data_IF_689973714829
#
_entry.id   IF_689973714829
#
_cell.length_a   1.000
_cell.length_b   1.000
_cell.length_c   1.000
_cell.angle_alpha   90.00
_cell.angle_beta   90.00
_cell.angle_gamma   90.00
#
_symmetry.space_group_name_H-M   'P 1'
#
loop_
_entity.id
_entity.type
_entity.pdbx_description
1 polymer ?
#
# COMPACT_ATOMS: atom_id res chain seq x y z
N UNK A 1 -4.63 -4.82 -3.45
CA UNK A 1 -3.93 -5.83 -4.47
C UNK A 1 -2.94 -6.60 -4.98
N UNK A 2 -1.85 -5.64 -4.45
CA UNK A 2 -0.27 -5.49 -3.90
C UNK A 2 -0.24 -6.46 -2.64
N UNK A 3 -0.77 -5.61 -1.94
CA UNK A 3 -0.50 -6.48 -0.50
C UNK A 3 -1.16 -7.87 -0.16
N UNK A 4 -2.00 -8.65 -1.18
CA UNK A 4 -2.35 -9.55 -1.08
C UNK A 4 -1.95 -10.88 -1.99
N UNK A 5 -1.21 -10.29 -3.28
CA UNK A 5 -0.12 -10.57 -3.64
C UNK A 5 1.58 -11.39 -2.74
N UNK A 6 1.81 -10.17 -2.24
CA UNK A 6 2.97 -10.12 -1.03
C UNK A 6 2.72 -11.43 -0.05
N UNK A 7 1.45 -11.58 0.09
CA UNK A 7 1.12 -12.19 1.71
C UNK A 7 1.03 -13.56 1.19
N UNK A 8 0.47 -13.97 0.18
CA UNK A 8 0.00 -15.11 -0.80
C UNK A 8 1.41 -15.49 -0.88
N UNK A 9 2.78 -15.11 -1.71
CA UNK A 9 3.99 -15.20 -1.84
C UNK A 9 4.51 -15.81 -0.83
N UNK A 10 4.84 -15.19 0.43
CA UNK A 10 5.13 -15.19 1.74
C UNK A 10 4.70 -16.70 2.25
N UNK A 11 3.58 -16.68 2.06
CA UNK A 11 2.91 -18.20 2.39
C UNK A 11 3.72 -19.14 1.72
N UNK A 12 3.63 -19.25 0.20
CA UNK A 12 4.15 -20.11 0.10
C UNK A 12 5.35 -20.28 -0.15
N UNK A 13 6.30 -19.25 -0.09
CA UNK A 13 7.91 -19.57 0.88
C UNK A 13 8.06 -20.09 2.26
N UNK A 14 7.33 -19.59 3.05
CA UNK A 14 6.94 -20.60 4.36
C UNK A 14 6.56 -21.78 4.22
N UNK A 15 5.36 -22.13 3.58
CA UNK A 15 5.36 -23.81 3.23
C UNK A 15 6.57 -24.27 2.34
N UNK A 16 7.32 -23.75 1.39
CA UNK A 16 8.45 -24.35 1.13
C UNK A 16 9.46 -24.69 2.41
N UNK A 17 9.85 -23.67 3.47
CA UNK A 17 10.56 -24.09 4.36
C UNK A 17 10.02 -25.48 5.12
N UNK A 18 8.58 -25.18 5.70
CA UNK A 18 8.08 -26.05 6.41
C UNK A 18 7.76 -27.43 6.13
N UNK A 19 7.73 -27.38 5.17
CA UNK A 19 6.76 -28.71 4.33
C UNK A 19 8.06 -29.73 3.65
N UNK A 20 9.28 -28.79 2.85
CA UNK A 20 10.19 -29.24 2.42
C UNK A 20 11.47 -29.26 2.68
N UNK A 21 11.74 -27.84 2.85
CA UNK A 21 13.62 -27.79 3.41
C UNK A 21 13.79 -28.20 4.81
N UNK A 22 12.78 -27.91 5.37
CA UNK A 22 13.36 -28.53 7.30
C UNK A 22 13.34 -30.10 7.42
N UNK A 23 12.42 -30.55 6.66
CA UNK A 23 11.96 -32.04 6.96
C UNK A 23 13.13 -32.80 6.42
N UNK A 24 13.79 -32.46 5.32
CA UNK A 24 14.88 -33.20 4.44
C UNK A 24 16.26 -32.51 4.90
N UNK A 25 16.11 -31.38 5.62
CA UNK A 25 17.42 -30.97 6.48
C UNK A 25 17.61 -32.14 7.72
N UNK A 26 16.87 -32.27 8.33
CA UNK A 26 16.71 -33.35 9.40
C UNK A 26 17.42 -34.13 9.53
N UNK A 27 16.85 -35.01 8.24
CA UNK A 27 16.79 -36.07 7.55
C UNK A 27 18.51 -36.61 7.25
N UNK A 28 19.10 -34.84 6.41
CA UNK A 28 20.53 -34.95 6.47
C UNK A 28 21.20 -35.07 7.64
N UNK A 29 20.86 -34.11 8.46
CA UNK A 29 21.63 -33.75 9.58
C UNK A 29 21.57 -34.97 10.58
N UNK A 30 20.54 -36.18 10.82
CA UNK A 30 20.46 -36.71 11.27
C UNK A 30 21.74 -38.21 10.92
N UNK A 31 22.20 -38.55 9.45
CA UNK A 31 22.88 -39.05 9.27
C UNK A 31 24.12 -38.91 9.29
N UNK A 32 24.37 -37.72 9.07
CA UNK A 32 25.97 -36.65 9.42
C UNK A 32 26.37 -36.97 10.72
N UNK A 33 25.01 -37.11 12.24
CA UNK A 33 25.66 -37.05 13.02
C UNK A 33 25.81 -38.58 13.47
N UNK A 34 24.90 -39.81 12.93
CA UNK A 34 25.34 -41.25 12.49
C UNK A 34 26.77 -41.81 11.89
N UNK A 35 27.13 -41.42 11.68
CA UNK A 35 28.20 -40.96 10.47
C UNK A 35 28.04 -41.64 9.19
N UNK A 36 26.96 -41.90 9.24
CA UNK A 36 26.31 -42.21 7.31
C UNK A 36 26.29 -40.94 6.42
N UNK A 37 26.92 -40.97 5.24
CA UNK A 37 26.78 -40.41 3.82
C UNK A 37 25.04 -40.01 3.89
N UNK A 38 24.67 -39.26 3.75
CA UNK A 38 23.42 -38.48 3.60
C UNK A 38 23.08 -38.69 2.16
N UNK A 39 21.67 -39.11 1.83
CA UNK A 39 20.86 -39.45 0.41
C UNK A 39 21.52 -37.76 -0.25
N UNK A 40 21.86 -37.55 -1.63
CA UNK A 40 22.30 -36.91 -2.56
C UNK A 40 20.70 -36.08 -2.57
N UNK A 41 19.89 -36.91 -2.97
CA UNK A 41 18.51 -36.83 -3.02
C UNK A 41 17.65 -35.50 -2.10
N UNK A 42 17.91 -35.62 -1.11
CA UNK A 42 17.32 -34.86 -0.51
C UNK A 42 17.85 -33.26 -0.04
N UNK A 43 19.38 -33.43 -0.37
CA UNK A 43 19.80 -32.34 -0.44
C UNK A 43 19.63 -31.43 -1.59
N UNK A 44 19.31 -31.88 -2.74
CA UNK A 44 18.78 -31.31 -3.65
C UNK A 44 17.99 -30.71 -4.11
N UNK A 45 17.08 -31.27 -3.14
CA UNK A 45 15.62 -31.29 -3.60
C UNK A 45 15.36 -29.82 -2.53
N UNK A 46 16.07 -29.99 -1.35
CA UNK A 46 16.24 -29.30 -0.22
C UNK A 46 16.58 -27.60 -0.83
N UNK A 47 17.67 -27.69 -1.89
CA UNK A 47 18.77 -26.51 -2.42
C UNK A 47 17.99 -25.95 -3.28
N UNK A 48 16.97 -26.86 -4.13
CA UNK A 48 16.39 -26.19 -5.31
C UNK A 48 14.84 -25.55 -4.73
N UNK A 49 14.57 -25.92 -3.72
CA UNK A 49 13.18 -25.34 -2.70
C UNK A 49 14.19 -23.86 -2.26
N UNK A 50 15.14 -24.01 -1.59
CA UNK A 50 15.78 -22.53 -0.78
C UNK A 50 16.21 -21.84 -2.10
N UNK A 51 16.66 -22.33 -3.36
CA UNK A 51 16.68 -21.32 -4.42
C UNK A 51 15.78 -20.79 -4.23
N UNK A 52 14.34 -21.76 -4.74
CA UNK A 52 13.19 -20.84 -6.12
C UNK A 52 13.18 -19.42 -3.94
N UNK A 53 13.05 -19.68 -2.53
CA UNK A 53 12.51 -19.06 -2.04
C UNK A 53 14.14 -17.93 -1.65
N UNK A 54 15.00 -17.99 -2.08
CA UNK A 54 15.99 -16.52 -2.21
C UNK A 54 15.64 -16.08 -3.40
N UNK A 55 14.39 -16.19 -4.12
CA UNK A 55 14.58 -15.42 -5.39
C UNK A 55 13.20 -14.50 -5.16
N UNK A 56 12.50 -14.89 -4.05
CA UNK A 56 11.24 -14.13 -3.84
C UNK A 56 11.32 -12.92 -2.63
N UNK A 57 12.31 -13.14 -2.05
CA UNK A 57 12.07 -11.80 -0.49
C UNK A 57 11.97 -10.32 -1.35
N UNK A 58 13.43 -10.22 -2.12
CA UNK A 58 13.25 -8.71 -2.76
C UNK A 58 11.80 -8.28 -3.14
N UNK A 59 11.10 -9.05 -4.50
CA UNK A 59 10.30 -8.85 -4.70
C UNK A 59 8.89 -8.66 -3.97
N UNK A 60 8.50 -9.47 -2.70
CA UNK A 60 7.51 -9.57 -1.94
C UNK A 60 8.07 -7.87 -0.92
N UNK A 61 8.83 -7.64 -0.40
CA UNK A 61 9.26 -6.37 0.29
C UNK A 61 8.88 -4.99 -0.54
N UNK A 62 9.48 -4.99 -1.75
CA UNK A 62 9.02 -3.79 -2.82
C UNK A 62 7.52 -3.73 -3.04
N UNK A 63 6.90 -5.28 -2.83
CA UNK A 63 5.34 -4.85 -3.24
C UNK A 63 5.09 -4.59 -1.96
N UNK A 64 5.22 -5.02 -0.72
CA UNK A 64 4.58 -4.38 0.64
C UNK A 64 4.69 -2.90 0.99
N UNK A 65 6.05 -2.83 0.33
CA UNK A 65 6.09 -1.10 0.22
C UNK A 65 5.32 -0.55 -0.29
N UNK A 66 4.65 -0.79 -1.37
CA UNK A 66 4.10 0.33 -2.67
C UNK A 66 2.94 0.98 -1.73
N UNK A 67 2.45 -0.04 -0.60
CA UNK A 67 1.68 0.62 0.07
C UNK A 67 1.61 1.75 1.12
N UNK A 68 3.06 2.22 1.38
CA UNK A 68 3.61 3.36 1.44
C UNK A 68 3.93 4.74 0.72
N UNK A 69 3.91 4.43 -0.66
CA UNK A 69 4.14 5.51 -1.56
C UNK A 69 3.31 5.05 -2.82
N UNK A 70 1.77 5.57 -2.35
CA UNK A 70 1.06 5.53 -3.29
C UNK A 70 0.93 6.30 -4.61
N UNK A 71 2.01 7.48 -4.44
CA UNK A 71 2.13 8.45 -5.79
C UNK A 71 3.10 7.47 -7.04
N UNK A 72 3.97 6.37 -6.61
CA UNK A 72 4.69 5.65 -7.39
C UNK A 72 3.34 4.43 -7.74
N UNK A 73 2.34 4.09 -7.33
CA UNK A 73 2.13 2.70 -7.34
C UNK A 73 0.43 2.86 -7.58
N UNK A 74 -0.39 4.01 -7.27
CA UNK A 74 -1.81 4.37 -7.33
C UNK A 74 -2.18 4.55 -8.61
N UNK A 75 -1.61 4.11 -9.99
CA UNK A 75 -2.09 4.22 -11.24
C UNK A 75 -2.95 3.21 -11.34
N UNK A 76 -4.06 3.39 -12.48
CA UNK A 76 -5.01 2.16 -13.61
C UNK A 76 -4.61 0.40 -13.39
N UNK A 77 -2.95 1.00 -13.90
CA UNK A 77 -2.14 0.06 -14.29
C UNK A 77 -1.04 -0.64 -13.22
N UNK A 78 -1.24 -0.68 -11.82
CA UNK A 78 -1.23 -0.84 -10.42
C UNK A 78 -1.08 -2.49 -10.79
N UNK A 79 -1.53 -3.51 -11.01
CA UNK A 79 -1.36 -4.86 -11.45
C UNK A 79 -0.34 -4.76 -12.56
N UNK A 80 0.29 -4.10 -13.62
CA UNK A 80 1.25 -4.31 -14.47
C UNK A 80 3.07 -3.77 -13.73
N UNK A 81 2.22 -2.60 -12.86
CA UNK A 81 3.73 -2.04 -12.13
C UNK A 81 4.11 -3.28 -10.71
N UNK A 82 2.58 -4.16 -10.47
CA UNK A 82 3.13 -5.10 -9.74
C UNK A 82 4.37 -6.08 -10.22
N UNK A 83 3.77 -6.52 -11.45
CA UNK A 83 4.45 -7.81 -12.10
C UNK A 83 5.91 -6.92 -12.62
N UNK A 84 6.42 -5.93 -12.61
CA UNK A 84 7.13 -5.03 -13.27
C UNK A 84 8.37 -5.49 -11.89
N UNK A 85 7.96 -4.45 -10.71
CA UNK A 85 8.67 -5.14 -9.76
C UNK A 85 9.04 -5.98 -9.17
N UNK A 86 8.04 -7.10 -9.29
CA UNK A 86 8.35 -8.64 -9.08
C UNK A 86 9.59 -8.90 -9.91
N UNK A 87 9.38 -8.81 -11.47
CA UNK A 87 10.68 -8.95 -12.29
C UNK A 87 12.07 -8.54 -11.71
N UNK A 88 12.10 -6.97 -11.27
CA UNK A 88 12.68 -6.11 -10.82
C UNK A 88 13.71 -6.69 -9.45
N UNK A 89 13.05 -7.33 -8.90
CA UNK A 89 13.45 -8.15 -7.64
C UNK A 89 14.12 -9.62 -7.83
N UNK A 90 13.38 -9.98 -9.15
CA UNK A 90 14.04 -11.61 -9.39
C UNK A 90 15.57 -11.22 -10.22
N UNK A 91 15.91 -9.90 -11.17
CA UNK A 91 16.59 -9.71 -11.96
C UNK A 91 17.89 -9.12 -10.74
N UNK A 92 18.18 -8.68 -9.66
CA UNK A 92 18.51 -8.03 -9.08
C UNK A 92 18.96 -9.26 -8.21
N UNK A 93 18.09 -10.38 -7.35
CA UNK A 93 18.64 -11.28 -6.68
C UNK A 93 19.34 -12.10 -7.94
N UNK A 94 19.08 -12.88 -8.79
CA UNK A 94 19.91 -13.32 -10.19
C UNK A 94 20.89 -12.75 -10.10
N UNK A 95 21.38 -11.36 -9.98
CA UNK A 95 22.49 -11.14 -9.98
C UNK A 95 23.59 -11.62 -9.11
N UNK A 96 23.29 -11.21 -7.32
CA UNK A 96 23.69 -11.64 -6.37
C UNK A 96 24.05 -13.31 -6.36
N UNK A 97 22.84 -13.88 -6.71
CA UNK A 97 23.07 -15.49 -6.42
C UNK A 97 23.49 -16.06 -7.54
N UNK A 98 24.27 -15.84 -8.86
CA UNK A 98 25.21 -15.96 -10.16
C UNK A 98 26.62 -15.69 -9.30
N UNK A 99 26.93 -14.50 -8.68
CA UNK A 99 27.85 -13.95 -7.91
C UNK A 99 28.51 -14.74 -7.22
N UNK A 100 27.23 -15.26 -6.27
CA UNK A 100 28.03 -15.80 -4.76
C UNK A 100 27.81 -17.33 -5.39
N UNK A 101 27.74 -18.43 -6.59
CA UNK A 101 27.95 -19.33 -6.97
C UNK A 101 29.45 -19.16 -7.72
N UNK A 102 29.87 -18.11 -7.61
CA UNK A 102 30.97 -18.04 -8.77
C UNK A 102 31.30 -18.16 -10.08
N UNK A 103 29.93 -17.70 -10.85
CA UNK A 103 30.02 -18.31 -12.33
C UNK A 103 29.85 -16.62 -12.57
N UNK A 104 30.47 -15.53 -12.24
CA UNK A 104 31.20 -14.58 -13.02
C UNK A 104 29.88 -13.33 -12.76
N UNK A 105 29.93 -12.12 -12.92
CA UNK A 105 29.35 -11.01 -13.16
C UNK A 105 28.36 -10.59 -14.11
N UNK A 106 27.00 -10.96 -14.01
CA UNK A 106 25.98 -10.67 -15.32
C UNK A 106 25.44 -9.73 -15.33
N UNK A 107 26.47 -8.34 -15.63
CA UNK A 107 25.88 -6.78 -15.66
C UNK A 107 24.77 -6.96 -16.39
N UNK A 108 24.16 -8.04 -17.50
CA UNK A 108 23.36 -7.53 -18.36
C UNK A 108 21.83 -7.52 -17.35
N UNK A 109 22.12 -8.40 -16.11
CA UNK A 109 20.82 -8.08 -15.02
C UNK A 109 20.35 -6.34 -14.30
N UNK A 110 21.79 -5.62 -14.30
CA UNK A 110 21.51 -4.40 -13.63
C UNK A 110 20.86 -3.58 -14.98
N UNK A 111 21.15 -3.64 -16.28
CA UNK A 111 20.79 -3.36 -17.42
C UNK A 111 19.35 -3.37 -17.97
N UNK A 112 18.32 -4.54 -16.98
CA UNK A 112 17.44 -4.88 -17.58
C UNK A 112 16.49 -4.31 -16.09
N UNK A 113 17.01 -3.95 -15.10
CA UNK A 113 16.68 -3.78 -14.02
C UNK A 113 16.15 -2.09 -14.15
N UNK A 114 17.80 -1.54 -14.77
CA UNK A 114 17.38 -0.29 -14.93
C UNK A 114 16.08 0.19 -15.75
N UNK A 115 16.46 -1.00 -17.04
CA UNK A 115 14.75 -0.52 -18.23
C UNK A 115 13.63 -0.20 -17.31
N UNK A 116 13.70 -1.69 -16.49
CA UNK A 116 12.09 -1.93 -15.82
C UNK A 116 12.02 -0.33 -14.37
N UNK A 117 13.12 0.01 -14.04
CA UNK A 117 12.82 1.11 -12.95
C UNK A 117 12.67 2.54 -14.39
N UNK A 118 12.75 2.45 -15.20
CA UNK A 118 12.40 3.57 -16.29
C UNK A 118 11.20 3.38 -16.56
N UNK A 119 10.47 1.96 -17.15
CA UNK A 119 9.32 2.07 -17.34
C UNK A 119 8.29 2.10 -16.28
N UNK A 120 8.41 1.64 -14.92
CA UNK A 120 7.81 2.08 -13.89
C UNK A 120 7.48 3.46 -13.57
N UNK A 121 8.46 4.33 -14.01
CA UNK A 121 8.45 5.72 -13.46
C UNK A 121 7.90 6.58 -14.69
N UNK A 122 8.18 6.03 -16.11
CA UNK A 122 7.27 6.36 -16.92
C UNK A 122 5.91 5.93 -17.00
N UNK A 123 5.62 4.76 -16.89
CA UNK A 123 3.91 4.04 -16.44
C UNK A 123 3.61 5.39 -15.05
N UNK A 124 3.72 5.24 -14.29
CA UNK A 124 3.97 6.39 -12.97
C UNK A 124 3.70 7.45 -13.40
N UNK A 125 4.30 8.39 -13.97
CA UNK A 125 4.22 9.84 -14.57
C UNK A 125 3.12 10.36 -15.91
N UNK A 126 3.14 9.06 -16.43
CA UNK A 126 1.57 9.10 -17.36
C UNK A 126 0.40 8.97 -16.07
N UNK A 127 0.58 8.13 -15.14
CA UNK A 127 -0.85 8.09 -14.20
C UNK A 127 -1.02 8.86 -13.24
N UNK A 128 -0.37 10.42 -13.21
CA UNK A 128 -0.07 11.16 -12.28
C UNK A 128 -1.80 11.78 -12.58
N UNK A 129 -2.52 12.03 -10.95
CA UNK A 129 -3.80 12.59 -10.99
C UNK A 129 -4.25 13.71 -12.03
N UNK A 130 -4.60 13.49 -12.94
CA UNK A 130 -5.47 14.44 -13.63
C UNK A 130 -6.26 15.03 -12.42
N UNK A 131 -5.30 16.56 -11.80
CA UNK A 131 -6.20 17.33 -11.47
C UNK A 131 -7.57 17.56 -12.39
N UNK A 132 -8.79 16.96 -11.56
CA UNK A 132 -9.90 17.10 -12.66
C UNK A 132 -10.45 18.89 -12.99
N UNK A 133 -9.79 18.87 -13.83
CA UNK A 133 -10.07 20.46 -14.25
C UNK A 133 -11.48 20.50 -14.06
N UNK A 134 -11.71 21.43 -12.80
CA UNK A 134 -13.11 21.83 -12.18
C UNK A 134 -14.03 21.18 -13.42
N UNK A 135 -15.26 20.44 -13.75
CA UNK A 135 -15.66 19.66 -14.65
C UNK A 135 -17.35 20.25 -14.13
N UNK A 136 -17.73 21.27 -14.61
CA UNK A 136 -19.47 21.45 -14.00
C UNK A 136 -20.00 20.37 -13.48
N UNK A 137 -19.72 19.46 -13.76
CA UNK A 137 -20.47 18.16 -13.18
C UNK A 137 -20.06 18.00 -11.98
N UNK A 138 -19.32 18.12 -11.58
CA UNK A 138 -18.71 17.77 -9.83
C UNK A 138 -18.99 18.83 -9.08
N UNK A 139 -20.18 20.13 -9.33
CA UNK A 139 -20.99 20.46 -8.48
C UNK A 139 -21.91 20.11 -7.89
N UNK A 140 -22.73 19.19 -8.21
CA UNK A 140 -24.01 18.71 -8.11
C UNK A 140 -23.91 17.40 -6.96
N UNK A 141 -24.65 17.30 -6.03
CA UNK A 141 -24.47 16.69 -4.99
C UNK A 141 -25.56 15.35 -5.53
N UNK A 142 -25.47 14.38 -5.04
CA UNK A 142 -26.14 12.94 -5.09
C UNK A 142 -27.19 13.25 -3.77
N UNK A 143 -28.53 13.33 -4.09
CA UNK A 143 -28.84 12.84 -3.11
C UNK A 143 -29.02 12.68 -1.42
N UNK A 144 -28.18 11.83 -1.14
CA UNK A 144 -27.68 11.11 -0.56
C UNK A 144 -26.41 12.07 0.48
N UNK A 145 -26.00 12.91 -0.51
CA UNK A 145 -24.79 13.44 -0.21
C UNK A 145 -25.22 14.99 -0.01
N UNK A 146 -26.36 15.06 -0.54
CA UNK A 146 -27.11 16.92 0.21
C UNK A 146 -28.16 16.69 1.43
N UNK A 147 -28.62 15.61 1.42
CA UNK A 147 -29.40 15.39 2.93
C UNK A 147 -28.06 15.40 4.09
N UNK A 148 -26.96 15.01 3.66
CA UNK A 148 -25.87 15.14 4.84
C UNK A 148 -25.46 16.37 5.01
N UNK A 149 -25.30 17.42 4.16
CA UNK A 149 -25.59 18.99 4.31
C UNK A 149 -26.45 19.67 4.86
N UNK A 150 -27.93 19.34 5.27
CA UNK A 150 -29.07 19.49 5.63
C UNK A 150 -29.30 18.27 7.48
N UNK A 151 -28.14 17.92 7.47
CA UNK A 151 -28.43 17.25 8.53
C UNK A 151 -28.06 17.40 10.06
N UNK A 152 -29.02 17.48 11.17
CA UNK A 152 -28.55 17.81 12.31
C UNK A 152 -26.85 17.52 12.45
N UNK A 153 -26.40 18.96 13.61
CA UNK A 153 -24.76 18.43 13.59
C UNK A 153 -23.85 18.79 12.52
N UNK A 154 -24.36 19.24 11.22
CA UNK A 154 -23.30 19.51 10.32
C UNK A 154 -22.93 20.51 10.54
N UNK A 155 -23.20 22.17 11.39
CA UNK A 155 -22.66 23.25 11.02
C UNK A 155 -21.25 23.10 12.40
N UNK A 156 -21.58 22.38 13.63
CA UNK A 156 -20.35 22.13 14.00
C UNK A 156 -19.26 20.85 13.58
N UNK A 157 -19.34 19.84 12.87
CA UNK A 157 -18.99 19.30 11.72
C UNK A 157 -17.85 20.16 10.86
N UNK A 158 -19.15 21.09 10.42
CA UNK A 158 -17.82 22.14 9.81
C UNK A 158 -16.12 22.85 10.39
N UNK A 159 -16.60 23.28 11.42
CA UNK A 159 -16.40 24.16 12.56
C UNK A 159 -14.77 22.91 12.49
N UNK A 160 -15.34 21.62 13.14
CA UNK A 160 -14.55 21.08 13.33
C UNK A 160 -13.27 20.36 12.18
N UNK A 161 -13.78 20.45 11.16
CA UNK A 161 -13.21 20.12 10.13
C UNK A 161 -12.19 21.54 9.57
N UNK A 162 -12.88 22.34 9.72
CA UNK A 162 -11.62 23.68 9.37
C UNK A 162 -10.88 23.47 10.22
N UNK A 163 -10.92 23.39 11.42
CA UNK A 163 -9.86 23.35 12.26
C UNK A 163 -8.61 22.36 12.66
N UNK A 164 -9.63 21.14 12.51
CA UNK A 164 -8.67 20.04 12.77
C UNK A 164 -8.10 19.46 11.09
N UNK A 165 -8.55 19.95 9.86
CA UNK A 165 -8.55 19.22 8.94
C UNK A 165 -7.90 20.11 7.63
N UNK A 166 -8.39 21.51 7.59
CA UNK A 166 -7.96 22.01 6.41
C UNK A 166 -6.82 22.11 6.36
N UNK A 167 -5.82 22.31 7.31
CA UNK A 167 -4.08 22.65 7.19
C UNK A 167 -3.72 21.91 5.83
N UNK A 168 -4.04 20.31 6.01
CA UNK A 168 -3.36 19.49 5.53
C UNK A 168 -4.57 18.57 4.58
N UNK A 169 -5.72 19.16 4.23
CA UNK A 169 -6.98 18.51 3.11
C UNK A 169 -7.34 19.91 2.56
N UNK A 170 -6.75 20.85 2.41
CA UNK A 170 -7.03 21.86 1.68
C UNK A 170 -6.78 21.88 0.08
N UNK A 171 -6.97 22.64 -1.23
CA UNK A 171 -6.59 22.52 -2.34
C UNK A 171 -5.01 22.82 -2.26
N UNK A 172 -4.77 24.09 -1.62
CA UNK A 172 -3.63 24.44 -1.13
C UNK A 172 -2.92 24.13 0.22
N UNK A 173 -2.79 23.18 0.91
CA UNK A 173 -1.99 22.67 1.98
C UNK A 173 -1.09 23.70 2.61
N UNK A 174 -1.69 24.20 3.90
CA UNK A 174 -1.04 24.94 4.60
C UNK A 174 0.51 24.52 5.58
N UNK A 175 0.45 22.88 5.42
CA UNK A 175 1.22 22.26 6.26
C UNK A 175 3.02 22.03 5.70
N UNK A 176 4.02 23.04 6.33
CA UNK A 176 5.35 22.41 5.87
C UNK A 176 5.69 21.33 5.26
N UNK A 177 6.10 21.43 3.65
CA UNK A 177 6.26 20.42 3.18
C UNK A 177 5.10 19.83 2.74
N UNK A 178 3.91 20.35 2.74
CA UNK A 178 3.19 19.53 2.01
C UNK A 178 2.99 20.25 0.56
N UNK A 179 2.76 19.40 -0.85
CA UNK A 179 2.42 20.22 -2.11
C UNK A 179 1.06 20.24 -2.19
N UNK A 180 0.48 18.66 -1.74
CA UNK A 180 -0.80 18.51 -2.38
C UNK A 180 -1.35 17.93 -1.00
N UNK A 181 -3.14 17.65 -1.05
CA UNK A 181 -3.85 16.88 -0.30
C UNK A 181 -3.42 15.55 0.21
N UNK A 182 -3.23 14.77 1.45
CA UNK A 182 -2.85 13.54 1.13
C UNK A 182 -4.12 13.01 0.15
N UNK A 183 -3.76 12.15 -0.38
CA UNK A 183 -5.05 11.21 -1.51
C UNK A 183 -6.29 12.37 -2.43
N UNK A 184 -5.81 13.32 -1.92
CA UNK A 184 -6.32 14.27 -2.98
C UNK A 184 -7.56 14.59 -2.62
N UNK A 185 -7.98 14.53 -0.61
CA UNK A 185 -8.83 14.38 -0.28
C UNK A 185 -9.09 16.09 0.23
N UNK A 186 -9.72 17.11 -0.16
CA UNK A 186 -10.19 18.04 0.12
C UNK A 186 -11.52 18.40 0.95
N UNK A 187 -11.40 19.45 1.74
CA UNK A 187 -12.29 19.45 2.80
C UNK A 187 -12.75 20.75 3.38
N UNK A 188 -12.44 21.76 2.11
CA UNK A 188 -12.67 23.31 2.25
C UNK A 188 -14.17 23.54 2.26
N UNK A 189 -15.40 23.38 1.18
CA UNK A 189 -16.79 23.63 1.13
C UNK A 189 -17.94 22.17 1.96
N UNK A 190 -18.75 23.07 2.06
CA UNK A 190 -19.90 22.08 2.62
C UNK A 190 -19.85 20.73 1.38
N UNK A 191 -20.35 21.10 0.37
CA UNK A 191 -19.72 19.89 -0.77
C UNK A 191 -19.15 19.08 -0.87
N UNK A 192 -17.66 19.05 -0.83
CA UNK A 192 -16.52 18.63 -0.01
C UNK A 192 -17.13 17.64 0.88
N UNK A 193 -16.83 18.74 2.46
CA UNK A 193 -17.48 17.35 3.30
C UNK A 193 -18.23 16.44 3.19
N UNK A 194 -19.60 16.61 2.09
CA UNK A 194 -20.57 15.69 2.17
C UNK A 194 -20.20 14.41 1.09
N UNK A 195 -19.37 14.95 0.16
CA UNK A 195 -18.86 13.67 -0.10
C UNK A 195 -17.37 13.11 0.34
N UNK A 196 -16.79 13.40 1.27
CA UNK A 196 -16.10 12.94 2.48
C UNK A 196 -16.50 12.38 3.58
N UNK A 197 -18.01 12.58 3.53
CA UNK A 197 -18.61 12.04 4.97
C UNK A 197 -18.42 10.72 5.39
N UNK A 198 -18.36 9.82 4.63
CA UNK A 198 -17.84 8.42 4.61
C UNK A 198 -16.60 8.35 5.41
N UNK A 199 -15.26 8.78 4.65
CA UNK A 199 -14.05 9.14 4.80
C UNK A 199 -14.03 9.89 6.40
N UNK A 200 -14.29 11.07 6.42
CA UNK A 200 -14.58 11.49 7.84
C UNK A 200 -15.21 10.69 8.25
N UNK A 201 -16.37 9.92 8.62
CA UNK A 201 -16.67 8.91 9.43
C UNK A 201 -15.92 7.84 10.20
N UNK A 202 -15.06 7.40 9.14
CA UNK A 202 -13.84 6.10 9.34
C UNK A 202 -12.97 6.44 10.05
N UNK A 203 -12.22 7.61 9.01
CA UNK A 203 -10.78 7.95 10.02
C UNK A 203 -10.90 8.96 11.13
N UNK A 204 -12.04 9.72 10.92
CA UNK A 204 -11.78 10.76 12.11
C UNK A 204 -13.01 10.66 12.95
N UNK A 205 -13.88 10.20 13.02
CA UNK A 205 -14.73 9.56 14.14
C UNK A 205 -14.84 8.64 14.66
N UNK A 206 -15.20 7.11 13.85
CA UNK A 206 -14.97 5.84 14.06
C UNK A 206 -13.87 5.58 14.68
N UNK A 207 -12.52 5.72 14.34
CA UNK A 207 -11.38 5.38 14.31
C UNK A 207 -10.49 7.08 15.17
N UNK A 208 -9.28 6.77 15.34
CA UNK A 208 -8.40 7.75 15.48
C UNK A 208 -7.29 7.80 14.39
N UNK A 209 -7.72 7.21 13.25
CA UNK A 209 -6.32 7.32 12.15
C UNK A 209 -5.93 8.72 11.71
N UNK A 210 -6.83 9.83 11.98
CA UNK A 210 -6.89 11.31 11.40
C UNK A 210 -7.55 11.81 12.85
N UNK A 211 -7.13 12.49 13.11
CA UNK A 211 -5.82 13.50 12.71
C UNK A 211 -4.79 12.71 13.03
N UNK A 212 -3.16 12.31 12.17
CA UNK A 212 -2.58 11.38 12.44
C UNK A 212 -1.45 11.75 13.24
N UNK A 213 -1.46 10.85 13.92
CA UNK A 213 -1.04 11.11 16.08
C UNK A 213 -1.41 11.88 16.77
N UNK A 214 -2.70 12.46 15.95
CA UNK A 214 -3.48 13.26 16.51
C UNK A 214 -2.76 14.78 16.81
N UNK A 215 -2.35 15.17 15.63
CA UNK A 215 -1.62 15.88 15.71
C UNK A 215 -2.11 17.75 16.02
N UNK A 216 -3.37 17.64 15.59
CA UNK A 216 -4.37 18.55 15.78
C UNK A 216 -4.97 18.53 17.01
N UNK A 217 -5.19 17.97 17.77
CA UNK A 217 -5.42 17.59 19.53
C UNK A 217 -6.76 17.58 19.47
N UNK A 218 -7.37 16.31 18.01
CA UNK A 218 -8.83 16.54 18.33
C UNK A 218 -9.27 15.59 19.39
N UNK A 219 -10.46 16.46 20.03
CA UNK A 219 -10.88 15.23 21.56
C UNK A 219 -12.09 14.26 20.88
N UNK A 220 -12.38 13.63 22.10
CA UNK A 220 -13.54 12.09 22.02
C UNK A 220 -14.64 13.31 21.14
N UNK A 221 -14.90 14.15 22.24
CA UNK A 221 -16.64 14.65 21.88
C UNK A 221 -16.29 15.16 20.31
N UNK A 222 -15.76 16.10 19.80
CA UNK A 222 -15.31 16.32 18.58
C UNK A 222 -15.62 15.03 17.37
N UNK A 223 -15.01 14.10 17.60
CA UNK A 223 -15.47 12.69 16.79
C UNK A 223 -16.72 12.10 17.24
N UNK A 224 -17.57 12.11 18.71
CA UNK A 224 -18.77 11.75 18.25
C UNK A 224 -19.78 12.51 18.16
N UNK A 225 -19.53 13.62 17.39
CA UNK A 225 -20.38 14.46 16.27
C UNK A 225 -20.12 14.69 15.23
N UNK A 226 -19.00 13.93 14.70
CA UNK A 226 -18.37 13.17 13.59
C UNK A 226 -19.79 11.89 13.41
N UNK A 227 -19.28 11.48 14.04
CA UNK A 227 -20.40 10.08 14.06
C UNK A 227 -22.02 10.55 14.01
N UNK A 228 -22.05 11.01 14.80
CA UNK A 228 -23.70 11.63 15.10
C UNK A 228 -24.35 12.13 14.07
N UNK A 229 -23.57 13.09 13.10
CA UNK A 229 -23.65 13.53 12.50
C UNK A 229 -24.17 12.71 10.92
N UNK A 230 -22.68 11.85 10.76
CA UNK A 230 -23.11 11.04 9.87
C UNK A 230 -24.34 10.12 10.00
N UNK A 231 -24.24 9.36 10.64
CA UNK A 231 -25.54 8.62 11.28
C UNK A 231 -26.93 9.32 11.03
N UNK A 232 -27.15 10.56 11.54
CA UNK A 232 -28.32 11.64 11.06
C UNK A 232 -28.38 11.85 9.76
N UNK A 233 -27.37 11.99 9.08
CA UNK A 233 -27.51 12.28 7.67
C UNK A 233 -27.82 10.71 6.57
N UNK A 234 -27.78 9.44 7.23
CA UNK A 234 -28.42 8.71 6.83
C UNK A 234 -29.57 8.28 7.48
N UNK A 235 -30.02 8.58 8.38
CA UNK A 235 -31.28 8.28 9.13
C UNK A 235 -32.41 8.96 8.65
N UNK A 236 -31.93 9.76 7.88
CA UNK A 236 -33.24 10.84 7.29
C UNK A 236 -33.61 9.60 5.87
N UNK A 237 -34.78 9.11 5.68
CA UNK A 237 -35.45 8.90 4.68
C UNK A 237 -35.13 9.47 3.46
#
# INVERSE_FOLDING_TARGET
MMLHLAALTATIMTANVFLIIMPNQRIVVADRRAGRRPEARSGQITKLRSTHNTYLPLPVIFLMLSNHYPLAFATPDNWLIAALVFLMGVTIRHFFNTLHARRGHPWWTWGMTALIVATIVWLSALGGPTVPATSPETTRLSPAQFRLTEAPGFDPVQEIVALRCAMCHAAEPLWPGMIHAPKGVILETPVDLARQARALYLHAGHTQAMPPANLTAMDLAERATLIAWDRAGRAVP
#
